data_IF_388189690723
#
_entry.id   IF_388189690723
#
_cell.length_a   1.000
_cell.length_b   1.000
_cell.length_c   1.000
_cell.angle_alpha   90.00
_cell.angle_beta   90.00
_cell.angle_gamma   90.00
#
_symmetry.space_group_name_H-M   'P 1'
#
loop_
_entity.id
_entity.type
_entity.pdbx_description
1 polymer ?
#
# COMPACT_ATOMS: atom_id res chain seq x y z
N UNK A 1 -3.12 16.06 26.23
CA UNK A 1 -2.06 16.63 25.95
C UNK A 1 -0.88 15.46 25.73
N UNK A 2 -0.92 14.71 26.78
CA UNK A 2 0.03 13.29 27.10
C UNK A 2 0.13 12.52 25.94
N UNK A 3 -1.74 11.86 25.59
CA UNK A 3 -1.66 11.29 24.22
C UNK A 3 -1.44 11.32 23.20
N UNK A 4 -1.62 12.45 22.58
CA UNK A 4 -1.06 13.32 21.47
C UNK A 4 0.78 13.10 20.99
N UNK A 5 1.29 13.14 22.60
CA UNK A 5 2.52 13.30 22.46
C UNK A 5 2.68 12.07 22.37
N UNK A 6 2.35 10.76 23.45
CA UNK A 6 3.30 9.46 23.23
C UNK A 6 2.68 9.14 21.48
N UNK A 7 2.07 9.69 20.87
CA UNK A 7 1.39 9.16 19.51
C UNK A 7 2.62 9.25 18.54
N UNK A 8 2.93 10.83 18.82
CA UNK A 8 4.19 11.28 17.78
C UNK A 8 5.61 10.45 18.14
N UNK A 9 5.81 9.59 19.25
CA UNK A 9 7.00 8.54 19.62
C UNK A 9 6.86 7.64 18.63
N UNK A 10 8.52 7.29 18.78
CA UNK A 10 8.99 5.84 18.20
C UNK A 10 8.31 4.89 18.55
N UNK A 11 7.88 3.82 17.83
CA UNK A 11 7.59 2.65 17.87
C UNK A 11 8.08 1.65 19.24
N UNK A 12 9.34 2.08 19.22
CA UNK A 12 9.90 1.55 20.45
C UNK A 12 9.60 2.50 21.69
N UNK A 13 9.31 3.01 21.92
CA UNK A 13 8.84 3.91 23.22
C UNK A 13 7.49 3.40 23.42
N UNK A 14 6.50 3.20 22.16
CA UNK A 14 5.21 3.03 22.12
C UNK A 14 4.68 1.38 23.17
N UNK A 15 5.83 0.60 22.27
CA UNK A 15 5.95 -0.83 22.97
C UNK A 15 6.48 -1.08 24.05
N UNK A 16 7.51 0.06 24.35
CA UNK A 16 7.98 -0.01 26.19
C UNK A 16 6.36 0.34 26.84
N UNK A 17 5.89 0.89 26.53
CA UNK A 17 5.06 2.19 27.35
C UNK A 17 3.38 0.94 27.38
N UNK A 18 3.52 0.17 26.54
CA UNK A 18 2.54 -1.53 26.65
C UNK A 18 3.08 -2.29 27.53
N UNK A 19 4.26 -2.32 27.71
CA UNK A 19 5.02 -3.40 28.58
C UNK A 19 4.66 -2.65 29.87
N UNK A 20 5.55 -1.71 30.11
CA UNK A 20 5.32 -0.72 31.93
C UNK A 20 3.64 -0.65 31.95
N UNK A 21 3.22 -0.63 31.00
CA UNK A 21 1.38 -0.85 31.07
C UNK A 21 1.04 -2.48 32.11
N UNK A 22 1.73 -3.19 31.25
CA UNK A 22 1.02 -4.83 31.52
C UNK A 22 1.89 -4.78 33.06
N UNK A 23 2.78 -4.47 33.27
CA UNK A 23 3.69 -4.75 34.73
C UNK A 23 2.48 -3.96 35.68
N UNK A 24 2.47 -3.11 35.52
CA UNK A 24 1.72 -2.05 36.35
C UNK A 24 0.93 -3.16 36.51
N UNK A 25 -0.17 -3.13 35.77
CA UNK A 25 -1.47 -4.22 36.18
C UNK A 25 -1.20 -5.11 37.72
N UNK A 26 -0.13 -5.88 37.01
CA UNK A 26 0.40 -7.33 37.66
C UNK A 26 0.76 -6.80 39.07
N UNK A 27 1.78 -5.81 39.50
CA UNK A 27 1.80 -5.34 40.50
C UNK A 27 0.36 -4.84 41.26
N UNK A 28 -0.50 -4.20 40.98
CA UNK A 28 -1.62 -3.35 40.88
C UNK A 28 -2.61 -5.06 41.45
N UNK A 29 -2.92 -6.02 41.11
CA UNK A 29 -3.28 -7.35 41.33
C UNK A 29 -2.63 -8.00 42.55
N UNK A 30 -1.27 -7.62 42.49
CA UNK A 30 -0.54 -8.53 44.07
C UNK A 30 -0.74 -7.69 45.06
N UNK A 31 -0.46 -6.38 44.67
CA UNK A 31 -1.07 -5.15 46.35
C UNK A 31 -2.40 -5.81 46.50
N UNK A 32 -3.40 -6.07 45.71
CA UNK A 32 -5.20 -6.03 45.99
C UNK A 32 -5.21 -7.68 46.69
N UNK A 33 -4.64 -8.29 45.79
CA UNK A 33 -4.75 -10.29 46.65
C UNK A 33 -4.14 -10.21 47.61
N UNK A 34 -2.93 -9.26 48.38
CA UNK A 34 -1.94 -9.30 49.11
C UNK A 34 -2.86 -8.38 50.61
N UNK A 35 -3.13 -7.89 50.13
CA UNK A 35 -3.96 -6.37 51.09
C UNK A 35 -5.53 -7.96 51.29
N UNK A 36 -6.20 -8.22 50.20
CA UNK A 36 -7.50 -9.20 50.77
C UNK A 36 -6.96 -10.11 51.58
N UNK A 37 -5.51 -10.78 51.99
CA UNK A 37 -5.43 -11.98 52.57
C UNK A 37 -5.14 -11.11 54.09
N UNK A 38 -5.27 -10.38 54.28
CA UNK A 38 -5.07 -10.15 55.81
C UNK A 38 -6.01 -9.76 56.59
N UNK A 39 -7.37 -10.56 56.67
CA UNK A 39 -7.58 -10.32 56.98
C UNK A 39 -8.77 -9.02 58.09
N UNK A 40 -8.66 -7.86 57.52
CA UNK A 40 -9.66 -7.03 57.73
C UNK A 40 -10.66 -7.11 57.89
N UNK A 41 -11.38 -6.95 59.20
CA UNK A 41 -12.78 -6.78 59.61
C UNK A 41 -13.84 -5.69 58.45
N UNK A 42 -14.33 -5.80 58.31
CA UNK A 42 -15.27 -5.03 56.95
C UNK A 42 -16.20 -4.40 57.74
N UNK A 43 -15.67 -2.82 57.24
CA UNK A 43 -16.17 -1.73 57.45
C UNK A 43 -16.54 -1.86 55.66
N UNK A 44 -17.95 -1.21 55.39
CA UNK A 44 -18.46 -0.84 53.91
C UNK A 44 -17.35 0.48 53.34
N UNK A 45 -16.58 1.10 53.95
CA UNK A 45 -16.21 2.16 53.76
C UNK A 45 -14.52 1.58 52.61
N UNK A 46 -14.06 0.92 53.69
CA UNK A 46 -12.75 0.12 53.26
C UNK A 46 -13.48 -0.40 52.01
N UNK A 47 -13.70 -1.41 51.50
CA UNK A 47 -14.61 -2.06 50.31
C UNK A 47 -14.62 -1.03 48.96
N UNK A 48 -15.22 -0.16 49.62
CA UNK A 48 -15.63 1.19 48.53
C UNK A 48 -14.10 1.90 48.54
N UNK A 49 -13.12 2.25 48.81
CA UNK A 49 -12.02 2.56 48.74
C UNK A 49 -11.24 1.57 47.71
N UNK A 50 -11.29 0.33 47.95
CA UNK A 50 -10.50 -0.66 46.78
C UNK A 50 -11.19 -0.72 45.34
N UNK A 51 -12.12 -0.40 45.19
CA UNK A 51 -13.12 -0.60 43.99
C UNK A 51 -12.49 0.96 43.20
N UNK A 52 -12.86 1.89 44.12
CA UNK A 52 -12.16 2.86 43.73
C UNK A 52 -10.87 3.07 43.32
N UNK A 53 -9.90 2.63 44.09
CA UNK A 53 -8.60 2.65 43.79
C UNK A 53 -8.03 1.78 42.43
N UNK A 54 -8.71 0.40 42.25
CA UNK A 54 -8.78 -0.32 41.34
C UNK A 54 -8.88 0.61 39.67
N UNK A 55 -10.31 0.88 39.72
CA UNK A 55 -10.65 1.49 38.74
C UNK A 55 -9.87 2.47 38.42
N UNK A 56 -9.56 3.20 39.01
CA UNK A 56 -7.99 4.33 38.65
C UNK A 56 -7.05 3.73 38.07
N UNK A 57 -6.73 3.10 38.87
CA UNK A 57 -5.50 1.92 37.98
C UNK A 57 -5.60 1.80 37.01
N UNK A 58 -6.73 0.77 36.68
CA UNK A 58 -7.56 0.26 35.27
C UNK A 58 -7.30 1.40 34.39
N UNK A 59 -7.89 2.19 34.67
CA UNK A 59 -8.28 3.66 33.66
C UNK A 59 -6.75 4.61 33.42
N UNK A 60 -5.96 4.29 34.12
CA UNK A 60 -4.56 5.02 34.44
C UNK A 60 -3.62 4.24 33.04
N UNK A 61 -3.93 3.02 33.12
CA UNK A 61 -3.12 2.10 32.33
C UNK A 61 -3.36 1.64 31.63
N UNK A 62 -5.11 1.41 31.35
CA UNK A 62 -5.35 0.67 30.10
C UNK A 62 -5.73 1.73 28.96
N UNK A 63 -6.22 3.09 29.37
CA UNK A 63 -6.57 3.87 28.57
C UNK A 63 -5.41 4.41 27.66
N UNK A 64 -4.00 4.48 28.21
CA UNK A 64 -3.19 4.82 27.27
C UNK A 64 -2.81 3.37 26.02
N UNK A 65 -2.71 1.99 27.07
CA UNK A 65 -2.45 0.99 26.48
C UNK A 65 -3.33 0.83 24.97
N UNK A 66 -4.91 0.98 25.27
CA UNK A 66 -5.58 0.83 23.95
C UNK A 66 -5.18 1.66 22.97
N UNK A 67 -5.04 2.95 23.24
CA UNK A 67 -4.39 3.75 22.08
C UNK A 67 -3.47 3.93 21.50
N UNK A 68 -2.44 2.97 22.17
CA UNK A 68 -0.85 3.15 21.47
C UNK A 68 -1.12 1.63 20.73
N UNK A 69 -1.95 0.59 21.03
CA UNK A 69 -2.31 -0.28 20.48
C UNK A 69 -3.28 -0.05 19.26
N UNK A 70 -3.80 1.14 18.90
CA UNK A 70 -4.69 1.44 18.22
C UNK A 70 -4.34 2.25 16.94
N UNK A 71 -3.20 2.87 17.39
CA UNK A 71 -2.12 4.23 16.70
C UNK A 71 -1.05 3.32 16.02
N UNK A 72 -0.55 1.58 16.06
CA UNK A 72 -0.01 1.08 15.33
C UNK A 72 -1.24 0.12 14.37
N UNK A 73 -1.64 -0.89 15.14
CA UNK A 73 -2.78 -1.51 13.85
C UNK A 73 -2.98 -1.34 13.35
N UNK A 74 -4.01 0.02 13.61
CA UNK A 74 -4.91 0.43 12.47
C UNK A 74 -3.97 1.12 10.71
N UNK A 75 -2.96 2.07 11.13
CA UNK A 75 -2.46 2.30 9.79
C UNK A 75 -1.57 0.88 9.27
N UNK A 76 -1.07 0.05 10.18
CA UNK A 76 -0.52 -1.50 9.41
C UNK A 76 -1.21 -1.86 8.75
N UNK A 77 -2.82 -2.54 8.95
CA UNK A 77 -3.62 -3.21 8.67
C UNK A 77 -4.36 -2.24 7.19
N UNK A 78 -4.43 -0.92 7.29
CA UNK A 78 -4.52 -0.04 6.25
C UNK A 78 -3.65 -0.08 5.11
N UNK A 79 -2.34 -0.75 5.38
CA UNK A 79 -1.33 -0.64 4.57
C UNK A 79 -1.09 -2.28 3.48
N UNK A 80 -1.60 -2.95 4.66
CA UNK A 80 -1.96 -4.38 4.46
C UNK A 80 -2.92 -4.71 3.04
N UNK A 81 -4.18 -4.15 3.57
CA UNK A 81 -5.09 -3.69 2.36
C UNK A 81 -5.13 -3.08 1.46
N UNK A 82 -4.23 -2.25 0.88
CA UNK A 82 -3.60 -1.58 0.06
C UNK A 82 -3.19 -2.55 -0.85
N UNK A 83 -2.13 -3.27 -0.28
CA UNK A 83 -1.25 -4.03 -0.95
C UNK A 83 -1.67 -5.28 -1.29
N UNK A 84 -2.51 -5.60 -0.63
CA UNK A 84 -3.94 -6.57 -1.11
C UNK A 84 -4.37 -6.37 -2.67
N UNK A 85 -5.06 -5.56 -2.74
CA UNK A 85 -5.56 -4.15 -3.71
C UNK A 85 -4.50 -4.35 -4.75
N UNK A 86 -3.14 -4.08 -4.60
CA UNK A 86 -1.99 -3.80 -5.46
C UNK A 86 -1.55 -5.50 -5.85
N UNK A 87 -1.91 -6.52 -5.39
CA UNK A 87 -1.12 -7.48 -5.38
C UNK A 87 -2.56 -8.34 -6.64
N UNK A 88 -3.83 -7.38 -6.48
CA UNK A 88 -4.96 -7.96 -7.72
C UNK A 88 -4.58 -7.02 -8.87
N UNK A 89 -3.40 -5.80 -8.55
CA UNK A 89 -3.47 -5.12 -9.79
C UNK A 89 -4.05 -4.05 -9.38
N UNK A 90 -5.01 -3.50 -8.56
CA UNK A 90 -5.80 -2.88 -8.58
C UNK A 90 -5.13 -1.32 -8.10
N UNK A 91 -4.68 -0.66 -8.64
CA UNK A 91 -3.15 0.51 -8.24
C UNK A 91 -4.10 1.69 -8.48
N UNK A 92 -5.53 1.91 -7.99
CA UNK A 92 -6.19 3.35 -8.14
C UNK A 92 -6.59 3.68 -6.60
N UNK A 93 -6.09 2.94 -5.37
CA UNK A 93 -6.88 3.63 -4.55
C UNK A 93 -5.75 4.83 -3.84
N UNK A 94 -6.13 5.51 -2.92
CA UNK A 94 -5.41 6.58 -2.52
C UNK A 94 -4.30 6.28 -1.79
N UNK A 95 -3.22 7.11 -2.04
CA UNK A 95 -1.87 7.02 -0.95
C UNK A 95 -1.83 7.50 -0.06
N UNK A 96 -1.20 6.72 1.06
CA UNK A 96 -1.60 6.23 2.15
C UNK A 96 -0.77 7.59 3.01
N UNK A 97 -1.47 8.70 3.48
CA UNK A 97 -0.73 10.11 3.97
C UNK A 97 -0.11 9.80 5.80
N UNK A 98 0.66 9.69 6.35
CA UNK A 98 1.14 9.28 7.72
C UNK A 98 1.06 11.09 8.03
N UNK A 99 0.26 11.46 9.68
CA UNK A 99 0.29 12.40 10.17
C UNK A 99 1.44 12.19 11.52
N UNK A 100 2.18 10.80 11.41
CA UNK A 100 2.73 10.59 12.36
C UNK A 100 4.43 10.92 12.11
N UNK A 101 5.32 11.15 12.76
CA UNK A 101 6.80 11.26 12.32
C UNK A 101 7.98 10.48 12.69
N UNK A 102 7.20 9.13 13.11
CA UNK A 102 7.85 7.96 13.95
C UNK A 102 7.98 7.54 12.42
N UNK A 103 8.97 5.91 13.17
CA UNK A 103 9.16 4.77 12.06
C UNK A 103 7.57 4.28 11.13
N UNK A 104 6.64 4.23 11.66
CA UNK A 104 5.61 3.75 11.22
C UNK A 104 5.44 5.21 9.86
N UNK A 105 5.76 6.43 10.49
CA UNK A 105 5.39 7.35 9.40
C UNK A 105 6.37 7.42 8.14
N UNK A 106 7.52 6.55 8.51
CA UNK A 106 8.29 6.43 7.31
C UNK A 106 8.10 5.60 6.78
N UNK A 107 7.77 4.51 7.51
CA UNK A 107 7.33 3.24 6.73
C UNK A 107 6.06 3.77 6.01
N UNK A 108 5.14 4.45 6.37
CA UNK A 108 3.81 4.80 5.31
C UNK A 108 4.44 5.80 4.24
N UNK A 109 5.40 6.16 4.29
CA UNK A 109 5.89 7.14 3.15
C UNK A 109 6.29 6.58 2.21
N UNK A 110 7.39 5.68 2.43
CA UNK A 110 8.22 4.59 2.04
C UNK A 110 7.09 3.61 0.94
N UNK A 111 6.41 3.20 1.31
CA UNK A 111 5.20 2.52 0.65
C UNK A 111 4.10 3.26 -0.12
N UNK A 112 4.09 4.69 0.33
CA UNK A 112 3.31 5.48 -0.54
C UNK A 112 4.00 5.57 -2.00
N UNK A 113 5.34 5.89 -1.75
CA UNK A 113 6.19 5.96 -2.89
C UNK A 113 6.78 4.77 -3.98
N UNK A 114 6.65 3.47 -2.99
CA UNK A 114 6.42 2.85 -3.97
C UNK A 114 5.00 2.02 -4.81
N UNK A 115 3.52 2.48 -4.18
CA UNK A 115 2.75 2.40 -4.94
C UNK A 115 2.70 3.62 -6.45
N UNK A 116 3.30 4.44 -6.03
CA UNK A 116 3.31 5.78 -6.89
C UNK A 116 4.86 5.41 -7.61
N UNK A 117 5.69 4.66 -8.34
CA UNK A 117 6.89 4.00 -8.91
C UNK A 117 5.85 2.80 -9.70
N UNK A 118 5.10 2.03 -8.88
CA UNK A 118 4.23 0.92 -9.70
C UNK A 118 3.40 1.33 -10.48
N UNK A 119 2.08 2.71 -10.19
CA UNK A 119 1.63 3.33 -11.51
C UNK A 119 2.78 4.02 -12.36
N UNK A 120 3.58 4.55 -12.26
CA UNK A 120 4.69 5.07 -13.47
C UNK A 120 4.95 3.40 -14.22
N UNK A 121 5.77 3.17 -13.77
CA UNK A 121 5.81 1.65 -14.30
C UNK A 121 4.75 0.85 -15.10
N UNK A 122 3.64 1.01 -14.50
CA UNK A 122 2.39 0.25 -15.66
C UNK A 122 2.05 1.30 -16.54
N UNK A 123 1.95 2.37 -16.24
CA UNK A 123 1.95 3.76 -17.65
C UNK A 123 3.03 3.49 -18.64
N UNK A 124 4.02 3.61 -17.92
CA UNK A 124 5.18 3.45 -19.52
C UNK A 124 5.23 2.57 -20.14
N UNK A 125 4.86 0.96 -19.38
CA UNK A 125 4.68 -0.37 -20.24
C UNK A 125 3.57 -0.12 -21.50
N UNK A 126 2.20 0.31 -20.76
CA UNK A 126 1.29 0.97 -21.87
C UNK A 126 1.43 1.90 -22.61
N UNK A 127 2.28 2.82 -22.57
CA UNK A 127 2.72 4.09 -23.35
C UNK A 127 3.51 2.98 -24.69
N UNK A 128 4.63 2.17 -23.99
CA UNK A 128 5.19 0.96 -25.08
C UNK A 128 4.80 0.34 -25.36
N UNK A 129 3.65 -0.52 -24.86
CA UNK A 129 2.85 -1.37 -26.10
C UNK A 129 2.20 -0.72 -27.00
N UNK A 130 1.52 0.62 -26.59
CA UNK A 130 0.95 1.62 -27.82
C UNK A 130 1.59 2.28 -29.07
N UNK A 131 3.01 2.20 -28.62
CA UNK A 131 3.63 2.67 -29.50
C UNK A 131 4.19 1.37 -30.53
N UNK A 132 4.79 0.53 -29.40
CA UNK A 132 4.92 -1.08 -30.76
C UNK A 132 3.68 -1.57 -31.36
N UNK A 133 2.20 -0.99 -30.69
CA UNK A 133 1.31 -1.40 -32.05
C UNK A 133 0.79 -0.69 -33.49
N UNK A 134 1.27 0.93 -32.63
CA UNK A 134 0.94 2.02 -34.02
C UNK A 134 2.33 1.95 -35.11
N UNK A 135 3.53 1.44 -34.47
CA UNK A 135 4.88 1.18 -35.14
C UNK A 135 3.81 -0.15 -36.28
N UNK A 136 3.74 -1.01 -35.76
CA UNK A 136 3.10 -2.69 -36.32
C UNK A 136 2.32 -2.17 -37.61
N UNK A 137 0.90 -1.24 -37.36
CA UNK A 137 0.30 -0.84 -38.05
C UNK A 137 1.21 0.28 -39.25
N UNK A 138 2.10 1.08 -39.12
CA UNK A 138 2.67 1.79 -40.01
C UNK A 138 3.41 0.85 -40.92
N UNK A 139 4.21 -0.12 -40.22
CA UNK A 139 4.68 -0.93 -41.04
C UNK A 139 4.21 -2.02 -41.80
N UNK A 140 2.38 -2.14 -41.27
CA UNK A 140 1.38 -3.45 -42.35
C UNK A 140 1.45 -1.96 -43.33
N UNK A 141 1.06 -1.00 -42.99
CA UNK A 141 0.62 -0.29 -44.08
C UNK A 141 1.31 -0.27 -45.24
N UNK A 142 2.92 0.27 -44.68
CA UNK A 142 4.11 0.13 -45.86
C UNK A 142 4.62 -0.75 -46.75
N UNK A 143 3.73 -2.03 -45.78
CA UNK A 143 4.37 -3.65 -46.57
C UNK A 143 3.14 -3.57 -47.66
N UNK A 144 1.67 -3.29 -47.40
CA UNK A 144 1.00 -3.11 -48.39
C UNK A 144 0.83 -2.07 -49.60
N UNK A 145 1.55 -1.22 -49.30
CA UNK A 145 2.13 -0.10 -50.03
C UNK A 145 3.32 -0.62 -51.49
N UNK A 146 3.91 -1.00 -50.27
CA UNK A 146 5.09 -1.81 -51.27
C UNK A 146 4.65 -3.15 -52.15
N UNK A 147 4.06 -3.85 -51.84
CA UNK A 147 3.34 -4.91 -52.63
C UNK A 147 2.58 -4.48 -53.76
N UNK A 148 1.89 -3.75 -53.45
CA UNK A 148 0.70 -3.00 -54.59
C UNK A 148 2.04 -2.28 -55.48
N UNK A 149 2.70 -1.68 -55.07
CA UNK A 149 3.50 -0.54 -56.13
C UNK A 149 4.35 -1.84 -56.90
N UNK A 150 5.22 -3.10 -55.92
CA UNK A 150 6.17 -3.99 -56.93
C UNK A 150 4.88 -4.89 -58.17
N UNK A 151 3.54 -5.34 -57.24
CA UNK A 151 2.50 -6.00 -58.86
C UNK A 151 2.03 -4.44 -59.73
N UNK A 152 2.21 -3.31 -59.64
CA UNK A 152 2.02 -2.44 -60.44
C UNK A 152 2.90 -2.61 -61.51
N UNK A 153 4.48 -2.23 -60.83
CA UNK A 153 5.50 -2.21 -61.51
C UNK A 153 5.80 -3.62 -62.61
N UNK A 154 5.33 -4.83 -62.07
CA UNK A 154 5.60 -5.83 -62.81
C UNK A 154 4.73 -6.11 -63.75
N UNK A 155 3.16 -5.65 -63.98
CA UNK A 155 2.07 -5.71 -64.81
C UNK A 155 2.69 -4.82 -65.76
N UNK A 156 3.01 -3.59 -65.51
CA UNK A 156 3.70 -2.50 -66.35
C UNK A 156 4.66 -3.64 -67.31
N UNK A 157 5.94 -3.90 -66.81
CA UNK A 157 6.48 -4.47 -67.56
C UNK A 157 6.31 -5.86 -67.96
N UNK A 158 5.54 -6.53 -67.53
CA UNK A 158 4.60 -7.66 -68.57
C UNK A 158 4.09 -6.49 -69.69
N UNK A 159 3.47 -5.96 -69.44
CA UNK A 159 2.51 -5.42 -70.40
C UNK A 159 3.53 -5.00 -71.86
N UNK A 160 4.52 -4.17 -71.55
CA UNK A 160 5.62 -3.76 -72.22
C UNK A 160 6.48 -4.71 -73.22
N UNK A 161 6.92 -6.24 -72.23
CA UNK A 161 7.26 -7.04 -72.93
C UNK A 161 6.32 -7.94 -74.33
N UNK A 162 4.89 -7.60 -73.96
CA UNK A 162 4.37 -7.95 -74.91
C UNK A 162 4.14 -7.34 -75.79
N UNK A 163 4.05 -5.82 -75.87
CA UNK A 163 4.05 -4.82 -76.80
C UNK A 163 4.92 -5.44 -77.64
N UNK A 164 6.10 -5.41 -77.27
CA UNK A 164 7.64 -5.43 -77.81
C UNK A 164 7.41 -6.30 -78.83
N UNK A 165 6.78 -7.89 -78.34
CA UNK A 165 7.04 -9.30 -78.72
C UNK A 165 6.07 -9.02 -79.76
N UNK A 166 4.98 -8.00 -79.89
CA UNK A 166 3.91 -7.95 -80.97
C UNK A 166 4.43 -7.26 -82.06
N UNK A 167 5.25 -6.32 -81.84
CA UNK A 167 6.26 -5.41 -82.61
C UNK A 167 7.14 -6.06 -83.66
N UNK A 168 7.77 -7.16 -82.70
CA UNK A 168 8.63 -7.74 -83.18
C UNK A 168 8.09 -9.03 -84.49
N UNK A 169 7.06 -9.25 -84.48
CA UNK A 169 6.27 -10.13 -85.38
C UNK A 169 5.75 -9.93 -86.35
N UNK A 170 5.22 -7.99 -86.37
CA UNK A 170 5.05 -7.33 -87.58
C UNK A 170 6.10 -7.09 -88.31
N UNK A 171 7.48 -7.32 -88.52
CA UNK A 171 8.65 -6.98 -88.97
C UNK A 171 9.27 -8.06 -89.38
#
# INVERSE_FOLDING_TARGET
MILEKILKISIKTKINAMVNVASAISIATVSFSSYSATGHSSGTDDAMHYIITGVIMQAVVGIPAYFVARSITKPILKMAAMAEKIGHGDLTGDILESKSHDELGKLTQAFGNMVINLRQLVTQVRDGSSLVASNSEQVVSSTEQMNSSGTTNLINNSTDIKRLSDTSSQN
#
